data_IF_851319133399
#
_entry.id   IF_851319133399
#
_cell.length_a   1.000
_cell.length_b   1.000
_cell.length_c   1.000
_cell.angle_alpha   90.00
_cell.angle_beta   90.00
_cell.angle_gamma   90.00
#
_symmetry.space_group_name_H-M   'P 1'
#
loop_
_entity.id
_entity.type
_entity.pdbx_description
1 polymer ?
#
# COMPACT_ATOMS: atom_id res chain seq x y z
N UNK A 1 -2.77 11.88 -6.59
CA UNK A 1 -1.08 11.64 -7.20
C UNK A 1 -0.96 11.49 -8.26
N UNK A 2 -0.79 12.24 -9.93
CA UNK A 2 -0.52 11.85 -11.00
C UNK A 2 0.92 11.18 -10.75
N UNK A 3 1.06 9.66 -11.50
CA UNK A 3 2.40 9.01 -11.64
C UNK A 3 3.32 9.75 -12.31
N UNK A 4 3.11 10.92 -13.28
CA UNK A 4 3.98 11.66 -13.43
C UNK A 4 4.44 12.63 -12.88
N UNK A 5 3.61 13.39 -11.86
CA UNK A 5 4.02 14.62 -10.76
C UNK A 5 5.24 13.75 -9.59
N UNK A 6 4.56 12.10 -9.48
CA UNK A 6 5.82 11.69 -8.39
C UNK A 6 7.13 11.19 -9.16
N UNK A 7 6.92 11.36 -10.22
CA UNK A 7 8.54 10.33 -11.08
C UNK A 7 9.37 11.75 -11.46
N UNK A 8 8.62 12.91 -11.84
CA UNK A 8 9.42 14.24 -11.97
C UNK A 8 9.98 14.94 -10.66
N UNK A 9 9.10 14.19 -9.67
CA UNK A 9 9.55 14.93 -8.87
C UNK A 9 10.85 13.93 -7.69
N UNK A 10 10.87 12.90 -7.95
CA UNK A 10 11.56 11.62 -7.53
C UNK A 10 13.17 11.41 -8.07
N UNK A 11 12.86 11.84 -10.16
CA UNK A 11 13.70 11.73 -10.84
C UNK A 11 14.44 10.22 -10.75
N UNK A 12 13.51 9.35 -10.50
CA UNK A 12 13.27 7.74 -10.76
C UNK A 12 12.04 7.77 -11.69
N UNK A 13 11.49 6.36 -12.20
CA UNK A 13 10.75 6.04 -12.60
C UNK A 13 9.73 5.49 -11.83
N UNK A 14 8.35 5.75 -12.11
CA UNK A 14 7.02 5.18 -11.07
C UNK A 14 6.46 4.83 -12.02
N UNK A 15 6.22 3.57 -11.64
CA UNK A 15 4.73 2.98 -12.62
C UNK A 15 3.78 2.34 -11.87
N UNK A 16 2.16 2.94 -11.94
CA UNK A 16 0.85 2.77 -12.07
C UNK A 16 0.69 1.29 -12.66
N UNK A 17 0.36 0.36 -11.45
CA UNK A 17 -0.47 -1.02 -11.90
C UNK A 17 -1.86 -0.30 -12.39
N UNK A 18 -2.03 -1.11 -13.66
CA UNK A 18 -3.49 -0.16 -14.26
C UNK A 18 -4.29 -1.61 -13.34
N UNK A 19 -4.91 -1.44 -12.81
CA UNK A 19 -6.04 -2.38 -12.14
C UNK A 19 -7.22 -2.80 -12.84
N UNK A 20 -7.95 -3.93 -12.89
CA UNK A 20 -9.09 -3.80 -13.93
C UNK A 20 -10.33 -3.86 -12.84
N UNK A 21 -11.59 -3.28 -13.34
CA UNK A 21 -12.49 -2.91 -12.72
C UNK A 21 -12.76 -2.66 -11.79
N UNK A 22 -12.34 -1.32 -11.06
CA UNK A 22 -11.83 -0.71 -9.64
C UNK A 22 -13.54 -0.62 -8.93
N UNK A 23 -14.95 -0.66 -9.68
CA UNK A 23 -15.84 -0.61 -9.25
C UNK A 23 -16.51 -1.55 -8.58
N UNK A 24 -15.84 -2.98 -9.36
CA UNK A 24 -16.13 -4.45 -8.93
C UNK A 24 -14.51 -5.19 -8.47
N UNK A 25 -13.84 -4.72 -8.04
CA UNK A 25 -12.44 -5.57 -7.86
C UNK A 25 -12.85 -7.16 -7.65
N UNK A 26 -11.84 -7.95 -8.27
CA UNK A 26 -11.98 -9.01 -7.95
C UNK A 26 -10.14 -9.19 -7.86
N UNK A 27 -10.05 -9.89 -6.72
CA UNK A 27 -8.67 -10.20 -6.22
C UNK A 27 -7.55 -10.89 -6.97
N UNK A 28 -8.64 -11.84 -8.14
CA UNK A 28 -7.49 -13.16 -8.58
C UNK A 28 -7.10 -12.19 -9.60
N UNK A 29 -8.25 -11.29 -10.92
CA UNK A 29 -7.89 -10.42 -11.76
C UNK A 29 -6.88 -8.72 -11.28
N UNK A 30 -6.82 -8.38 -10.03
CA UNK A 30 -5.68 -7.59 -9.45
C UNK A 30 -4.60 -8.39 -9.14
N UNK A 31 -4.40 -9.29 -8.65
CA UNK A 31 -3.12 -10.52 -8.25
C UNK A 31 -2.37 -10.48 -9.65
N UNK A 32 -3.28 -10.96 -10.90
CA UNK A 32 -2.86 -11.13 -11.93
C UNK A 32 -2.05 -9.69 -12.97
N UNK A 33 -3.08 -8.90 -12.62
CA UNK A 33 -2.39 -7.32 -13.25
C UNK A 33 -1.21 -7.32 -12.26
N UNK A 34 -0.66 -7.35 -11.15
CA UNK A 34 0.22 -6.92 -10.60
C UNK A 34 0.96 -7.74 -10.82
N UNK A 35 1.27 -9.17 -10.94
CA UNK A 35 2.30 -10.02 -11.44
C UNK A 35 2.74 -9.96 -13.36
N UNK A 36 1.47 -9.17 -13.85
CA UNK A 36 2.30 -8.91 -15.21
C UNK A 36 2.77 -7.59 -15.15
N UNK A 37 2.51 -6.78 -14.55
CA UNK A 37 2.93 -5.32 -14.73
C UNK A 37 4.26 -5.12 -13.62
N UNK A 38 4.32 -5.86 -12.69
CA UNK A 38 5.32 -5.80 -11.19
C UNK A 38 6.48 -6.29 -11.87
N UNK A 39 8.07 -5.74 -12.18
CA UNK A 39 9.10 -6.35 -13.14
C UNK A 39 9.58 -7.54 -11.62
N UNK A 40 9.55 -8.80 -11.35
CA UNK A 40 10.45 -9.31 -10.44
C UNK A 40 11.84 -8.98 -10.03
N UNK A 41 11.95 -8.20 -9.33
CA UNK A 41 13.59 -7.29 -9.39
C UNK A 41 13.67 -7.33 -7.90
N UNK A 42 14.74 -7.16 -7.06
CA UNK A 42 15.47 -6.64 -6.18
C UNK A 42 14.90 -5.26 -5.97
N UNK A 43 14.90 -4.57 -4.84
CA UNK A 43 15.28 -3.74 -4.60
C UNK A 43 13.89 -2.05 -4.38
N UNK A 44 13.04 -3.21 -5.34
CA UNK A 44 11.77 -2.47 -5.52
C UNK A 44 10.89 -1.77 -4.30
N UNK A 45 10.66 -0.52 -4.94
CA UNK A 45 9.61 0.58 -3.69
C UNK A 45 7.94 0.40 -4.41
N UNK A 46 7.39 -0.37 -3.42
CA UNK A 46 6.12 -0.69 -3.71
C UNK A 46 5.35 0.26 -2.51
N UNK A 47 4.15 1.33 -3.42
CA UNK A 47 3.18 1.42 -2.77
C UNK A 47 1.95 1.34 -2.68
N UNK A 48 1.22 0.64 -1.63
CA UNK A 48 -0.04 0.47 -1.69
C UNK A 48 -1.18 1.56 -1.01
N UNK A 49 -2.38 2.05 -1.35
CA UNK A 49 -3.38 2.70 -0.86
C UNK A 49 -4.78 1.76 -1.03
N UNK A 50 -5.48 1.70 0.51
CA UNK A 50 -6.63 1.25 0.77
C UNK A 50 -6.49 -0.23 0.26
N UNK A 51 -7.45 -0.67 -0.29
CA UNK A 51 -7.52 -2.06 -1.14
C UNK A 51 -6.10 -1.90 -2.10
N UNK A 52 -5.20 -1.57 -2.50
CA UNK A 52 -4.21 -1.59 -2.69
C UNK A 52 -2.66 -2.03 -1.66
N UNK A 53 -3.30 -1.57 -0.49
CA UNK A 53 -2.63 -2.54 0.58
C UNK A 53 -2.15 -3.84 0.59
N UNK A 54 -3.41 -4.58 0.69
CA UNK A 54 -3.54 -5.78 0.65
C UNK A 54 -3.15 -6.75 -0.67
N UNK A 55 -3.69 -5.92 -1.70
CA UNK A 55 -3.35 -6.62 -2.48
C UNK A 55 -1.82 -6.71 -3.13
N UNK A 56 -0.83 -5.54 -2.64
CA UNK A 56 0.28 -5.56 -2.49
C UNK A 56 1.46 -6.58 -1.70
N UNK A 57 0.44 -6.91 -0.53
CA UNK A 57 0.90 -7.85 0.13
C UNK A 57 0.54 -9.29 -0.01
N UNK A 58 -0.25 -9.37 -0.90
CA UNK A 58 -0.61 -10.61 -1.52
C UNK A 58 0.13 -10.97 -2.72
N UNK A 59 0.51 -9.88 -3.53
CA UNK A 59 1.60 -10.04 -4.50
C UNK A 59 3.03 -10.49 -3.96
N UNK A 60 3.43 -9.54 -2.84
CA UNK A 60 4.58 -9.85 -2.09
C UNK A 60 4.57 -11.24 -1.46
N UNK A 61 3.83 -11.93 -1.43
CA UNK A 61 3.87 -13.56 -0.22
C UNK A 61 3.70 -14.15 -1.71
N UNK A 62 3.58 -13.77 -2.97
CA UNK A 62 3.80 -14.82 -4.00
C UNK A 62 5.15 -14.40 -5.09
N UNK A 63 5.15 -13.45 -4.73
CA UNK A 63 6.47 -12.68 -5.78
C UNK A 63 7.92 -13.17 -5.49
N UNK A 64 9.12 -13.45 -6.66
CA UNK A 64 10.03 -13.70 -6.16
C UNK A 64 10.99 -12.61 -6.31
N UNK A 65 10.94 -12.22 -5.24
CA UNK A 65 11.55 -10.42 -5.20
C UNK A 65 11.92 -10.43 -3.45
N UNK A 66 13.06 -9.49 -3.09
CA UNK A 66 13.91 -9.16 -2.30
C UNK A 66 14.30 -8.15 -2.08
N UNK A 67 14.87 -7.27 -0.88
CA UNK A 67 15.11 -5.84 -0.54
C UNK A 67 14.48 -5.19 -0.97
N UNK A 68 12.60 -5.10 -0.14
CA UNK A 68 11.19 -4.30 -0.94
C UNK A 68 11.69 -3.36 0.26
N UNK A 69 11.62 -1.93 -0.46
CA UNK A 69 11.09 -0.76 0.27
C UNK A 69 9.12 -1.22 -0.14
N UNK A 70 8.17 -1.28 1.14
CA UNK A 70 7.50 -0.81 1.34
C UNK A 70 6.24 0.41 1.81
N UNK A 71 5.43 0.83 0.91
CA UNK A 71 4.82 1.93 1.85
C UNK A 71 3.36 1.79 1.92
N UNK A 72 2.29 1.61 2.89
CA UNK A 72 1.03 1.16 3.05
C UNK A 72 0.55 2.50 3.16
N UNK A 73 -0.78 2.94 2.98
CA UNK A 73 -1.34 3.81 3.30
C UNK A 73 -2.73 3.59 3.39
N UNK A 74 -3.77 3.67 4.15
CA UNK A 74 -4.69 3.66 4.71
C UNK A 74 -5.35 2.07 4.57
N UNK A 75 -4.02 1.45 4.84
CA UNK A 75 -4.58 -0.33 4.84
C UNK A 75 -5.25 -0.54 5.18
N UNK A 76 -5.42 -1.81 5.27
CA UNK A 76 -6.45 -3.21 5.85
C UNK A 76 -5.61 -4.28 5.34
N UNK A 77 -6.07 -5.59 6.65
CA UNK A 77 -5.85 -7.03 6.33
C UNK A 77 -7.23 -7.63 6.58
N UNK A 78 -7.91 -7.20 7.24
CA UNK A 78 -9.31 -7.58 7.74
C UNK A 78 -10.60 -7.15 7.55
N UNK A 79 -11.70 -8.02 7.72
CA UNK A 79 -13.27 -7.46 6.96
C UNK A 79 -12.92 -5.80 7.85
N UNK A 80 -13.15 -4.83 6.76
CA UNK A 80 -13.72 -3.16 7.46
C UNK A 80 -15.07 -3.41 7.70
N UNK A 81 -15.92 -2.77 8.66
CA UNK A 81 -17.07 -2.74 8.38
C UNK A 81 -17.52 -1.73 7.53
N UNK A 82 -18.82 -2.17 6.72
CA UNK A 82 -19.13 -0.99 5.51
C UNK A 82 -18.38 -1.49 4.16
N UNK A 83 -17.34 -2.49 4.28
CA UNK A 83 -16.86 -3.10 2.95
C UNK A 83 -16.60 -4.20 2.79
N UNK A 84 -18.13 -4.88 2.76
CA UNK A 84 -18.14 -6.25 2.61
C UNK A 84 -18.32 -7.02 1.64
N UNK A 85 -17.84 -6.30 0.77
CA UNK A 85 -17.59 -6.50 -0.58
C UNK A 85 -16.32 -7.25 -1.20
N UNK A 86 -15.71 -6.66 -0.57
CA UNK A 86 -13.76 -6.50 -0.36
C UNK A 86 -13.57 -7.75 0.34
N UNK A 87 -14.61 -8.68 1.24
CA UNK A 87 -14.32 -9.94 2.20
C UNK A 87 -13.22 -10.71 0.95
N UNK A 88 -13.22 -10.80 -0.28
CA UNK A 88 -12.35 -11.66 -0.85
C UNK A 88 -10.92 -11.52 -1.03
N UNK A 89 -10.39 -10.05 -0.50
CA UNK A 89 -9.18 -9.91 -0.56
C UNK A 89 -8.28 -10.18 1.16
N UNK A 90 -9.64 -10.15 2.26
CA UNK A 90 -9.11 -10.42 3.71
C UNK A 90 -9.31 -11.94 4.08
N UNK A 91 -10.09 -12.57 3.28
CA UNK A 91 -10.28 -14.06 3.85
C UNK A 91 -9.51 -14.81 4.34
N UNK A 92 -8.37 -14.74 3.41
CA UNK A 92 -7.05 -16.06 3.84
C UNK A 92 -6.34 -14.99 4.50
N UNK A 93 -5.71 -15.86 5.76
CA UNK A 93 -4.44 -14.91 6.34
C UNK A 93 -3.52 -14.42 5.98
N UNK A 94 -2.54 -13.44 6.01
CA UNK A 94 -1.30 -13.47 5.20
C UNK A 94 0.00 -14.34 6.25
N UNK A 95 1.03 -15.07 5.49
CA UNK A 95 2.07 -15.24 5.61
C UNK A 95 3.12 -14.46 6.31
N UNK A 96 2.72 -13.30 7.27
CA UNK A 96 3.62 -12.19 7.40
C UNK A 96 5.27 -12.45 7.61
N UNK A 97 5.18 -13.26 8.38
CA UNK A 97 6.91 -13.94 8.07
C UNK A 97 7.32 -13.97 7.11
N UNK A 98 7.15 -14.15 6.12
CA UNK A 98 7.26 -14.79 4.98
C UNK A 98 7.21 -13.21 3.99
N UNK A 99 6.55 -12.39 4.57
CA UNK A 99 6.55 -11.15 3.80
C UNK A 99 7.65 -10.27 4.37
N UNK A 100 7.63 -10.21 5.37
CA UNK A 100 9.01 -9.78 6.20
C UNK A 100 10.25 -9.95 6.16
N UNK A 101 10.51 -11.25 5.84
CA UNK A 101 11.76 -11.44 5.21
C UNK A 101 12.19 -11.01 3.73
N UNK A 102 11.15 -10.64 2.70
CA UNK A 102 11.76 -9.96 1.57
C UNK A 102 11.75 -8.53 1.43
N UNK A 103 11.32 -7.96 2.76
CA UNK A 103 11.76 -6.20 3.34
C UNK A 103 12.77 -5.94 3.46
N UNK A 104 13.19 -4.88 3.18
CA UNK A 104 14.48 -4.12 3.34
C UNK A 104 13.59 -3.06 4.55
N UNK A 105 12.83 -2.03 4.08
CA UNK A 105 12.16 -1.08 5.29
C UNK A 105 10.67 -0.94 4.49
N UNK A 106 10.17 -0.83 5.81
CA UNK A 106 8.33 -0.55 5.63
C UNK A 106 8.10 0.86 6.60
N UNK A 107 7.03 1.38 5.94
CA UNK A 107 6.11 2.16 6.75
C UNK A 107 4.59 2.28 6.43
N UNK A 108 3.77 2.18 7.65
CA UNK A 108 2.62 2.46 7.25
C UNK A 108 1.62 3.66 7.81
N UNK A 109 0.93 4.60 7.53
CA UNK A 109 0.73 5.77 7.32
C UNK A 109 -1.04 5.72 7.17
N UNK A 110 -1.73 6.06 7.97
CA UNK A 110 -3.32 6.50 8.11
C UNK A 110 -3.45 8.24 8.63
N UNK A 111 -4.62 8.53 8.51
CA UNK A 111 -4.80 9.77 9.07
C UNK A 111 -6.19 9.11 10.53
N UNK A 112 -6.51 10.11 11.61
CA UNK A 112 -7.41 9.83 12.54
C UNK A 112 -8.55 9.97 12.18
N UNK A 113 -8.70 10.64 10.94
CA UNK A 113 -10.26 11.36 10.66
C UNK A 113 -10.51 10.54 9.28
N UNK A 114 -10.11 9.72 9.10
CA UNK A 114 -10.19 8.84 7.82
C UNK A 114 -11.80 7.44 7.91
N UNK A 115 -12.57 8.14 7.40
CA UNK A 115 -14.01 7.48 7.56
C UNK A 115 -14.29 6.19 6.66
N UNK A 116 -13.31 6.20 5.55
CA UNK A 116 -13.93 5.03 4.77
C UNK A 116 -13.06 3.66 5.71
N UNK A 117 -11.77 3.63 6.01
CA UNK A 117 -10.84 2.83 6.81
C UNK A 117 -10.28 3.24 7.92
N UNK A 118 -10.78 3.13 9.23
CA UNK A 118 -10.32 3.74 10.73
C UNK A 118 -9.41 3.04 10.59
N UNK A 119 -8.37 4.23 11.11
CA UNK A 119 -7.26 3.86 11.49
C UNK A 119 -7.01 2.85 12.40
N UNK A 120 -7.20 2.19 13.03
CA UNK A 120 -7.32 0.88 14.12
C UNK A 120 -6.60 -0.16 13.06
N UNK A 121 -7.53 -0.33 11.66
CA UNK A 121 -7.17 -1.49 10.95
C UNK A 121 -5.65 -1.22 10.31
N UNK A 122 -5.00 -0.03 9.96
CA UNK A 122 -3.81 0.50 9.57
C UNK A 122 -3.07 0.09 10.60
N UNK A 123 -3.25 0.44 11.40
CA UNK A 123 -2.58 0.65 12.45
C UNK A 123 -1.88 -1.58 13.31
N UNK A 124 -3.25 -2.23 13.18
CA UNK A 124 -3.30 -3.51 12.83
C UNK A 124 -2.13 -4.13 12.10
N UNK A 125 -2.49 -3.73 10.69
CA UNK A 125 -1.58 -4.13 9.78
C UNK A 125 0.04 -3.90 10.07
N UNK A 126 0.14 -2.36 10.34
CA UNK A 126 1.41 -2.01 10.93
C UNK A 126 1.90 -3.08 11.83
N UNK A 127 1.28 -3.64 12.58
CA UNK A 127 1.56 -4.59 13.75
C UNK A 127 2.15 -5.77 13.36
N UNK A 128 1.07 -6.48 12.69
CA UNK A 128 1.30 -7.50 11.99
C UNK A 128 2.78 -7.27 10.86
N UNK A 129 3.13 -6.69 10.17
CA UNK A 129 4.45 -6.65 9.70
C UNK A 129 5.40 -6.07 10.76
N UNK A 130 5.68 -5.83 11.52
CA UNK A 130 6.59 -5.24 12.79
C UNK A 130 7.07 -3.42 12.38
N UNK A 131 6.08 -2.90 11.37
CA UNK A 131 6.35 -1.49 10.91
C UNK A 131 6.22 -0.25 11.54
N UNK A 132 6.97 0.57 11.47
CA UNK A 132 6.60 2.03 12.41
C UNK A 132 5.47 2.27 11.71
N UNK A 133 4.39 3.03 12.14
CA UNK A 133 3.10 3.18 12.43
C UNK A 133 3.22 5.08 12.20
N UNK A 134 3.01 5.44 11.31
CA UNK A 134 2.42 6.99 11.11
C UNK A 134 0.98 7.63 11.07
N UNK A 135 0.51 8.47 12.62
CA UNK A 135 -0.66 8.54 12.25
C UNK A 135 -1.33 10.06 12.08
N UNK A 136 -0.96 10.84 11.09
CA UNK A 136 -1.80 11.81 10.68
C UNK A 136 -3.11 12.49 11.58
N UNK A 137 -2.67 13.54 12.04
CA UNK A 137 -3.99 14.00 12.77
C UNK A 137 -5.28 14.48 11.68
N UNK A 138 -4.94 14.73 10.44
CA UNK A 138 -6.08 14.56 9.78
C UNK A 138 -5.34 14.28 7.95
N UNK A 139 -6.13 13.84 6.98
CA UNK A 139 -5.83 13.24 5.60
C UNK A 139 -7.05 12.33 5.15
N UNK A 140 -8.16 12.35 5.89
CA UNK A 140 -9.16 11.46 5.79
C UNK A 140 -8.52 10.32 5.16
N UNK A 141 -9.40 9.75 3.99
CA UNK A 141 -9.09 8.47 3.42
C UNK A 141 -7.76 8.67 2.45
N UNK A 142 -7.16 9.81 2.14
CA UNK A 142 -5.99 10.52 0.86
C UNK A 142 -6.61 10.93 -0.39
N UNK A 143 -7.88 10.65 -0.11
CA UNK A 143 -8.79 10.45 -1.60
C UNK A 143 -9.25 12.38 -1.73
N UNK A 144 -9.30 12.74 -2.56
CA UNK A 144 -9.28 14.41 -2.49
C UNK A 144 -10.44 14.81 -3.99
N UNK A 145 -11.59 14.51 -3.34
CA UNK A 145 -12.46 14.99 -4.56
C UNK A 145 -11.99 16.50 -5.40
N UNK A 146 -11.36 17.14 -4.74
CA UNK A 146 -10.71 18.82 -5.17
C UNK A 146 -9.37 18.45 -6.18
N UNK A 147 -8.64 17.44 -6.40
CA UNK A 147 -7.13 17.64 -7.01
C UNK A 147 -6.14 17.49 -5.99
N UNK A 148 -6.35 17.77 -5.04
CA UNK A 148 -5.61 17.79 -3.92
C UNK A 148 -4.81 16.04 -3.67
N UNK A 149 -4.12 15.73 -4.41
CA UNK A 149 -3.48 14.14 -4.32
C UNK A 149 -2.40 14.38 -3.89
N UNK A 150 -1.60 15.14 -3.29
CA UNK A 150 -0.65 14.82 -2.83
C UNK A 150 -0.67 14.74 -0.92
N UNK A 151 0.11 13.63 -0.81
CA UNK A 151 0.85 13.12 0.60
C UNK A 151 1.94 13.83 0.94
N UNK A 152 2.42 14.61 1.12
CA UNK A 152 4.18 15.46 1.29
C UNK A 152 4.84 15.18 2.34
N UNK A 153 4.48 13.94 2.71
CA UNK A 153 4.76 12.99 3.95
C UNK A 153 5.61 11.97 3.26
N UNK A 154 4.62 11.17 2.41
CA UNK A 154 5.15 10.33 1.00
C UNK A 154 6.12 10.88 0.68
N UNK A 155 6.10 12.05 -0.43
CA UNK A 155 7.34 12.58 -1.35
C UNK A 155 8.46 12.87 -0.41
N UNK A 156 8.39 13.06 0.72
CA UNK A 156 9.38 13.21 1.78
C UNK A 156 10.27 12.02 2.14
N UNK A 157 9.36 11.03 2.72
CA UNK A 157 9.87 9.61 2.68
C UNK A 157 10.86 9.20 1.34
N UNK A 158 10.12 9.30 0.31
CA UNK A 158 10.70 8.95 -0.89
C UNK A 158 11.67 9.64 -1.19
N UNK A 159 12.14 10.89 -1.19
CA UNK A 159 13.39 11.89 -1.25
C UNK A 159 14.64 11.45 -0.37
N UNK A 160 14.01 11.38 0.79
CA UNK A 160 15.41 11.01 1.64
C UNK A 160 15.61 9.85 2.16
N UNK A 161 15.34 8.51 1.86
CA UNK A 161 15.31 7.62 2.09
C UNK A 161 14.57 6.69 3.40
N UNK A 162 13.94 7.85 3.77
CA UNK A 162 13.84 7.58 5.74
C UNK A 162 12.27 6.12 5.45
N UNK A 163 12.83 5.07 5.12
CA UNK A 163 12.11 3.96 5.40
C UNK A 163 13.08 3.59 6.57
N UNK A 164 12.61 3.83 7.65
CA UNK A 164 13.48 3.47 8.95
C UNK A 164 13.82 1.59 8.98
N UNK A 165 14.66 1.19 9.24
CA UNK A 165 15.02 0.11 9.47
C UNK A 165 14.82 -0.29 10.61
#
# INVERSE_FOLDING_TARGET
MCSSDLATQLHRPVHVVTLPEPDNPRLTDWLAACQSQIPQADGLTLIGHSLGCITTLRFLAQADVQNVNLILVSGFDDLVPGLTELAPFTAEALGYAAIRAKLKAAVVISARDDHIVPYQFTQRLATNLAAPFILLPTGDHFITQTGGDRLPLLEFLLKNGLLIN
#
